data_IF_504320317620
#
_entry.id   IF_504320317620
#
_cell.length_a   1.000
_cell.length_b   1.000
_cell.length_c   1.000
_cell.angle_alpha   90.00
_cell.angle_beta   90.00
_cell.angle_gamma   90.00
#
_symmetry.space_group_name_H-M   'P 1'
#
loop_
_entity.id
_entity.type
_entity.pdbx_description
1 polymer ?
#
# COMPACT_ATOMS: atom_id res chain seq x y z
N UNK A 1 2.74 -5.22 19.45
CA UNK A 1 2.36 -4.90 18.00
C UNK A 1 1.35 -5.11 17.41
N UNK A 2 -0.11 -6.00 17.83
CA UNK A 2 -1.69 -5.91 17.65
C UNK A 2 -2.08 -5.16 18.53
N UNK A 3 -2.12 -4.97 19.81
CA UNK A 3 -2.41 -3.89 20.71
C UNK A 3 -2.92 -2.92 20.41
N UNK A 4 -1.51 -2.20 20.11
CA UNK A 4 -1.75 -0.56 19.73
C UNK A 4 -2.53 -0.49 18.62
N UNK A 5 -2.27 -0.98 17.27
CA UNK A 5 -2.95 -0.89 15.91
C UNK A 5 -4.73 -1.23 16.74
N UNK A 6 -5.06 -2.02 17.64
CA UNK A 6 -6.43 -2.53 17.60
C UNK A 6 -7.06 -1.74 18.65
N UNK A 7 -6.37 -0.17 19.21
CA UNK A 7 -6.50 0.85 20.02
C UNK A 7 -6.55 1.93 19.24
N UNK A 8 -5.69 1.94 18.18
CA UNK A 8 -6.18 3.09 17.43
C UNK A 8 -7.06 2.49 15.81
N UNK A 9 -7.36 1.49 15.90
CA UNK A 9 -8.26 1.33 14.84
C UNK A 9 -10.29 1.33 15.86
N UNK A 10 -10.11 1.11 16.85
CA UNK A 10 -11.16 1.69 17.82
C UNK A 10 -11.53 3.03 18.01
N UNK A 11 -10.06 3.99 18.27
CA UNK A 11 -10.33 4.88 18.23
C UNK A 11 -10.69 5.73 16.77
N UNK A 12 -10.82 5.16 15.30
CA UNK A 12 -10.39 5.58 13.84
C UNK A 12 -9.73 6.45 13.66
N UNK A 13 -8.53 6.10 14.22
CA UNK A 13 -7.27 6.87 13.91
C UNK A 13 -6.50 5.95 12.92
N UNK A 14 -6.90 4.95 12.77
CA UNK A 14 -6.48 3.66 11.57
C UNK A 14 -7.42 2.92 11.32
N UNK A 15 -7.34 3.05 10.01
CA UNK A 15 -8.17 1.78 8.71
C UNK A 15 -7.08 0.69 8.54
N UNK A 16 -7.82 -0.63 9.19
CA UNK A 16 -7.22 -1.92 8.36
C UNK A 16 -7.52 -2.21 7.01
N UNK A 17 -6.88 -1.65 6.15
CA UNK A 17 -7.83 -2.34 4.34
C UNK A 17 -7.58 -3.63 3.97
N UNK A 18 -8.58 -4.42 3.78
CA UNK A 18 -8.93 -5.57 3.91
C UNK A 18 -8.24 -5.77 2.73
N UNK A 19 -7.24 -7.04 2.18
CA UNK A 19 -6.52 -7.39 0.60
C UNK A 19 -8.06 -8.50 0.20
N UNK A 20 -8.18 -7.73 -0.83
CA UNK A 20 -9.42 -7.64 -1.34
C UNK A 20 -9.18 -8.97 -2.84
N UNK A 21 -9.51 -9.78 -3.15
CA UNK A 21 -8.89 -10.60 -5.04
C UNK A 21 -8.74 -9.49 -5.72
N UNK A 22 -9.15 -8.47 -5.88
CA UNK A 22 -9.20 -7.53 -7.11
C UNK A 22 -7.63 -7.01 -6.68
N UNK A 23 -7.34 -6.48 -5.52
CA UNK A 23 -5.86 -6.12 -4.99
C UNK A 23 -4.76 -7.17 -5.05
N UNK A 24 -5.21 -8.42 -5.11
CA UNK A 24 -4.51 -9.56 -5.42
C UNK A 24 -4.45 -9.15 -7.02
N UNK A 25 -4.95 -9.70 -7.74
CA UNK A 25 -5.26 -9.68 -9.03
C UNK A 25 -4.30 -8.55 -9.78
N UNK A 26 -4.51 -6.83 -9.51
CA UNK A 26 -3.52 -6.10 -9.68
C UNK A 26 -2.32 -5.91 -9.19
N UNK A 27 -1.97 -6.56 -7.60
CA UNK A 27 -0.80 -6.44 -7.53
C UNK A 27 0.24 -7.57 -8.10
N UNK A 28 -0.51 -8.76 -8.73
CA UNK A 28 0.09 -9.51 -9.91
C UNK A 28 0.78 -9.26 -10.85
N UNK A 29 0.16 -8.03 -11.28
CA UNK A 29 0.26 -7.57 -12.41
C UNK A 29 1.73 -6.29 -12.27
N UNK A 30 1.41 -5.30 -11.12
CA UNK A 30 2.52 -4.91 -10.67
C UNK A 30 4.02 -5.96 -10.13
N UNK A 31 3.53 -6.47 -9.93
CA UNK A 31 4.70 -7.43 -9.67
C UNK A 31 5.94 -7.61 -11.06
N UNK A 32 4.50 -8.17 -12.23
CA UNK A 32 5.48 -8.35 -13.41
C UNK A 32 5.76 -7.42 -13.93
N UNK A 33 5.17 -5.90 -13.78
CA UNK A 33 5.60 -4.84 -14.46
C UNK A 33 6.93 -3.75 -13.84
N UNK A 34 6.93 -3.86 -12.56
CA UNK A 34 7.37 -3.13 -12.00
C UNK A 34 8.25 -4.24 -11.20
N UNK A 35 8.84 -5.29 -11.18
CA UNK A 35 9.38 -6.08 -10.78
C UNK A 35 9.96 -6.16 -9.72
N UNK A 36 9.01 -5.64 -8.55
CA UNK A 36 8.90 -5.69 -7.00
C UNK A 36 8.34 -6.59 -6.23
N UNK A 37 8.65 -6.46 -5.03
CA UNK A 37 8.05 -8.27 -4.01
C UNK A 37 6.23 -7.95 -4.33
N UNK A 38 5.93 -9.05 -4.14
CA UNK A 38 4.61 -9.60 -3.56
C UNK A 38 3.71 -8.55 -2.61
N UNK A 39 4.39 -8.37 -1.38
CA UNK A 39 3.89 -7.55 -0.48
C UNK A 39 3.61 -5.83 -0.59
N UNK A 40 5.02 -5.40 -1.57
CA UNK A 40 4.90 -4.28 -1.85
C UNK A 40 4.10 -3.95 -3.09
N UNK A 41 4.08 -4.94 -4.13
CA UNK A 41 3.15 -4.86 -4.59
C UNK A 41 1.73 -4.78 -4.01
N UNK A 42 1.23 -5.52 -3.19
CA UNK A 42 -0.05 -5.39 -2.19
C UNK A 42 -0.42 -4.00 -1.46
N UNK A 43 0.54 -3.39 -1.33
CA UNK A 43 0.76 -2.35 -0.61
C UNK A 43 0.45 -1.30 -1.58
N UNK A 44 1.27 -1.45 -2.60
CA UNK A 44 0.78 0.09 -3.56
C UNK A 44 -0.69 0.26 -4.24
N UNK A 45 -1.27 -1.31 -4.52
CA UNK A 45 -2.75 -1.45 -5.08
C UNK A 45 -3.70 -1.28 -4.10
N UNK A 46 -3.19 -1.75 -2.90
CA UNK A 46 -4.25 -1.07 -1.68
C UNK A 46 -3.96 0.34 -1.57
N UNK A 47 -2.89 0.99 -1.81
CA UNK A 47 -2.97 2.35 -1.87
C UNK A 47 -3.72 3.31 -3.04
N UNK A 48 -3.68 2.64 -3.91
CA UNK A 48 -4.29 3.10 -5.35
C UNK A 48 -6.08 2.65 -5.16
N UNK A 49 -6.72 1.45 -4.69
CA UNK A 49 -7.74 0.98 -4.59
C UNK A 49 -8.68 2.31 -3.30
N UNK A 50 -7.91 2.23 -2.03
CA UNK A 50 -8.38 3.51 -1.23
C UNK A 50 -8.09 5.09 -1.99
N UNK A 51 -8.23 5.31 -3.51
CA UNK A 51 -8.26 6.05 -3.61
C UNK A 51 -7.63 7.70 -3.72
N UNK A 52 -6.87 8.08 -2.87
CA UNK A 52 -5.98 8.86 -2.81
C UNK A 52 -5.46 8.87 -1.45
N UNK A 53 -4.74 8.03 -1.11
CA UNK A 53 -3.64 8.24 -0.28
C UNK A 53 -2.44 8.62 -0.57
N UNK A 54 -1.55 9.35 0.24
CA UNK A 54 -0.18 9.86 0.23
C UNK A 54 0.73 8.02 0.32
N UNK A 55 1.52 7.61 0.08
CA UNK A 55 1.74 6.70 0.07
C UNK A 55 3.44 6.78 1.01
N UNK A 56 3.47 6.30 1.75
CA UNK A 56 4.34 6.17 3.18
C UNK A 56 5.28 5.31 3.25
N UNK A 57 6.39 5.00 2.98
CA UNK A 57 7.61 4.13 3.26
C UNK A 57 8.67 4.35 3.69
N UNK A 58 9.83 4.09 4.33
CA UNK A 58 11.07 4.20 4.74
C UNK A 58 11.93 3.51 3.60
N UNK A 59 11.30 2.45 2.80
CA UNK A 59 11.84 2.26 1.28
C UNK A 59 12.19 3.73 0.10
N UNK A 60 13.27 3.51 0.25
CA UNK A 60 12.76 4.86 -0.93
C UNK A 60 12.79 3.85 -2.35
N UNK A 61 13.25 2.82 -2.80
CA UNK A 61 12.73 2.30 -3.73
C UNK A 61 11.75 1.64 -3.85
N UNK A 62 10.90 1.54 -3.38
CA UNK A 62 9.02 1.44 -3.28
C UNK A 62 9.17 2.79 -3.44
N UNK A 63 8.95 4.38 -2.95
CA UNK A 63 8.40 5.00 -3.21
C UNK A 63 8.93 5.81 -4.29
N UNK A 64 9.77 5.10 -5.07
CA UNK A 64 10.42 5.74 -6.26
C UNK A 64 9.25 4.68 -7.62
N UNK A 65 8.81 3.65 -6.71
CA UNK A 65 8.36 2.99 -8.21
C UNK A 65 6.41 3.80 -7.73
N UNK A 66 6.22 3.99 -6.13
CA UNK A 66 5.10 4.71 -5.93
C UNK A 66 4.57 5.78 -6.77
N UNK A 67 5.85 6.79 -6.89
CA UNK A 67 5.65 7.82 -7.92
C UNK A 67 5.46 7.62 -9.42
N UNK A 68 6.47 6.42 -9.77
CA UNK A 68 6.20 5.84 -11.20
C UNK A 68 4.85 5.52 -11.36
N UNK A 69 3.88 4.85 -10.57
CA UNK A 69 2.62 4.45 -10.37
C UNK A 69 1.63 6.33 -10.41
N UNK A 70 2.19 6.97 -9.97
CA UNK A 70 1.50 8.39 -10.05
C UNK A 70 0.95 8.81 -8.73
N UNK A 71 1.19 8.23 -7.85
CA UNK A 71 0.91 8.23 -6.40
C UNK A 71 1.84 9.52 -6.03
N UNK A 72 1.15 10.42 -5.00
CA UNK A 72 1.86 10.95 -3.87
C UNK A 72 2.63 10.23 -3.06
N UNK A 73 4.15 10.56 -2.62
CA UNK A 73 5.10 9.86 -1.63
C UNK A 73 5.09 10.85 -0.53
N UNK A 74 5.24 10.62 0.63
CA UNK A 74 5.89 11.33 1.86
C UNK A 74 6.68 10.63 2.38
N UNK A 75 7.80 11.36 2.39
CA UNK A 75 9.35 11.04 2.72
C UNK A 75 10.09 10.23 1.75
#
# INVERSE_FOLDING_TARGET
MLSELGVLERSSSVEIYPVSSQIIRQAIKAVLEQHIYIVDAIQLETCIEAGRAVFCSADKELNATARKLGMETAL
#
